data_IF_712668549766
#
_entry.id   IF_712668549766
#
_cell.length_a   1.000
_cell.length_b   1.000
_cell.length_c   1.000
_cell.angle_alpha   90.00
_cell.angle_beta   90.00
_cell.angle_gamma   90.00
#
_symmetry.space_group_name_H-M   'P 1'
#
loop_
_entity.id
_entity.type
_entity.pdbx_description
1 polymer ?
#
# COMPACT_ATOMS: atom_id res chain seq x y z
N UNK A 1 -10.66 30.63 17.62
CA UNK A 1 -9.97 29.26 18.75
C UNK A 1 -11.53 29.01 19.59
N UNK A 2 -11.41 27.61 19.49
CA UNK A 2 -12.58 27.10 20.09
C UNK A 2 -12.98 26.73 21.23
N UNK A 3 -14.36 27.07 21.90
CA UNK A 3 -14.72 28.01 22.73
C UNK A 3 -15.45 26.85 23.62
N UNK A 4 -16.32 25.93 23.28
CA UNK A 4 -17.44 25.19 23.36
C UNK A 4 -17.23 23.87 22.83
N UNK A 5 -17.83 22.50 23.65
CA UNK A 5 -17.98 21.29 23.38
C UNK A 5 -18.15 21.55 22.12
N UNK A 6 -19.92 22.13 21.68
CA UNK A 6 -20.69 21.65 20.84
C UNK A 6 -19.42 21.91 19.62
N UNK A 7 -18.78 23.63 19.60
CA UNK A 7 -18.13 24.09 18.42
C UNK A 7 -16.90 22.92 18.20
N UNK A 8 -16.00 22.05 18.77
CA UNK A 8 -15.25 21.44 18.86
C UNK A 8 -16.14 20.05 18.04
N UNK A 9 -16.67 19.33 18.45
CA UNK A 9 -17.32 17.77 18.37
C UNK A 9 -18.45 18.02 17.34
N UNK A 10 -19.14 19.61 16.52
CA UNK A 10 -19.53 19.56 15.45
C UNK A 10 -18.49 19.45 14.20
N UNK A 11 -17.11 20.72 14.22
CA UNK A 11 -16.31 21.18 13.97
C UNK A 11 -15.14 19.81 13.20
N UNK A 12 -15.18 18.62 14.26
CA UNK A 12 -14.88 17.11 14.63
C UNK A 12 -15.37 16.21 13.71
N UNK A 13 -16.86 16.51 13.45
CA UNK A 13 -17.61 15.82 12.55
C UNK A 13 -17.57 15.77 11.42
N UNK A 14 -16.85 16.87 11.16
CA UNK A 14 -17.19 17.42 9.88
C UNK A 14 -18.75 17.33 9.17
N UNK A 15 -19.51 17.34 9.86
CA UNK A 15 -20.69 17.44 9.28
C UNK A 15 -21.14 18.16 8.13
N UNK A 16 -21.67 18.09 7.04
CA UNK A 16 -21.78 19.05 5.95
C UNK A 16 -21.20 19.15 4.71
N UNK A 17 -19.67 18.03 5.58
CA UNK A 17 -18.67 17.68 4.34
C UNK A 17 -18.52 16.20 3.78
N UNK A 18 -18.46 15.56 4.55
CA UNK A 18 -18.20 14.42 4.58
C UNK A 18 -19.49 13.28 5.29
N UNK A 19 -19.78 12.50 4.66
CA UNK A 19 -20.74 11.42 5.05
C UNK A 19 -20.53 10.88 6.22
N UNK A 20 -21.65 10.31 6.73
CA UNK A 20 -21.68 10.41 8.33
C UNK A 20 -20.67 9.38 9.19
N UNK A 21 -19.72 8.69 8.05
CA UNK A 21 -19.43 7.31 8.65
C UNK A 21 -17.87 8.11 8.22
N UNK A 22 -17.77 8.90 7.77
CA UNK A 22 -16.41 9.48 7.33
C UNK A 22 -15.77 9.87 8.46
N UNK A 23 -14.43 10.01 8.67
CA UNK A 23 -13.73 10.64 9.86
C UNK A 23 -12.56 10.90 9.61
N UNK A 24 -12.10 12.56 9.38
CA UNK A 24 -11.42 12.48 8.91
C UNK A 24 -10.04 12.90 10.03
N UNK A 25 -9.50 12.89 9.74
CA UNK A 25 -7.73 12.90 10.46
C UNK A 25 -7.70 14.66 10.46
N UNK A 26 -7.21 15.09 11.92
CA UNK A 26 -7.18 16.09 12.37
C UNK A 26 -5.48 16.49 12.75
N UNK A 27 -4.84 17.05 11.77
CA UNK A 27 -3.37 17.13 12.12
C UNK A 27 -2.66 18.68 12.19
N UNK A 28 -2.18 18.91 13.25
CA UNK A 28 -1.34 19.66 13.12
C UNK A 28 0.21 19.68 12.88
N UNK A 29 0.84 20.59 12.04
CA UNK A 29 2.43 20.81 12.07
C UNK A 29 2.80 21.86 12.40
N UNK A 30 4.25 21.75 13.19
CA UNK A 30 4.62 22.77 13.58
C UNK A 30 4.81 24.01 12.89
N UNK A 31 4.71 25.09 13.51
CA UNK A 31 4.95 26.39 12.11
C UNK A 31 6.44 26.94 11.98
N UNK A 32 7.04 26.63 12.86
CA UNK A 32 8.86 26.88 12.48
C UNK A 32 9.38 25.69 11.51
N UNK A 33 9.62 25.98 10.28
CA UNK A 33 10.11 25.55 9.71
C UNK A 33 11.77 25.91 8.93
N UNK A 34 12.08 26.36 10.17
CA UNK A 34 13.84 27.00 10.42
C UNK A 34 14.99 25.58 10.07
N UNK A 35 16.15 26.09 9.54
CA UNK A 35 17.06 24.94 9.59
C UNK A 35 17.13 23.76 10.59
N UNK A 36 16.13 23.29 11.19
CA UNK A 36 15.97 22.00 12.18
C UNK A 36 16.05 20.78 11.27
N UNK A 37 16.95 19.85 12.12
CA UNK A 37 17.39 18.32 11.95
C UNK A 37 15.90 18.00 12.06
N UNK A 38 15.58 16.87 10.97
CA UNK A 38 14.40 15.80 10.53
C UNK A 38 14.25 15.26 11.99
N UNK A 39 14.90 14.75 12.43
CA UNK A 39 14.94 14.13 13.95
C UNK A 39 13.63 15.09 14.53
N UNK A 40 14.75 16.64 15.52
CA UNK A 40 14.14 17.76 15.79
C UNK A 40 12.96 17.85 15.08
N UNK A 41 12.07 18.06 13.81
CA UNK A 41 10.90 18.12 13.23
C UNK A 41 10.34 17.34 13.74
N UNK A 42 10.08 15.81 13.81
CA UNK A 42 10.01 14.52 14.53
C UNK A 42 9.54 14.80 15.44
N UNK A 43 10.44 15.48 16.23
CA UNK A 43 9.67 15.53 17.97
C UNK A 43 9.25 16.76 18.05
N UNK A 44 9.00 17.86 17.12
CA UNK A 44 8.13 18.84 17.27
C UNK A 44 7.20 18.01 17.27
N UNK A 45 6.25 17.62 15.87
CA UNK A 45 5.35 16.94 15.53
C UNK A 45 4.27 16.56 16.44
N UNK A 46 5.41 15.37 17.88
CA UNK A 46 4.75 14.84 18.68
C UNK A 46 4.45 15.60 19.60
N UNK A 47 5.20 16.90 20.11
CA UNK A 47 4.80 17.70 20.58
C UNK A 47 3.56 18.45 20.06
N UNK A 48 3.49 18.64 19.19
CA UNK A 48 2.40 19.54 18.51
C UNK A 48 1.12 18.43 19.01
N UNK A 49 1.47 17.64 18.62
CA UNK A 49 0.02 16.79 19.12
C UNK A 49 -0.10 16.41 20.47
N UNK A 50 0.21 16.28 21.60
CA UNK A 50 0.45 16.77 22.95
C UNK A 50 -0.28 18.15 23.04
N UNK A 51 0.07 19.39 22.71
CA UNK A 51 -0.77 20.42 22.87
C UNK A 51 -1.64 20.34 22.38
N UNK A 52 -2.35 20.27 21.38
CA UNK A 52 -3.24 19.82 20.64
C UNK A 52 -4.33 19.23 21.50
N UNK A 53 -4.12 17.93 21.84
CA UNK A 53 -4.82 17.09 22.48
C UNK A 53 -5.03 17.98 24.10
N UNK A 54 -4.30 18.51 24.27
CA UNK A 54 -4.18 18.89 25.66
C UNK A 54 -4.94 20.30 25.90
N UNK A 55 -4.81 20.84 24.63
CA UNK A 55 -5.97 21.98 24.50
C UNK A 55 -7.35 22.10 23.97
N UNK A 56 -7.59 20.54 23.58
CA UNK A 56 -8.61 20.78 23.34
C UNK A 56 -9.53 20.17 24.84
N UNK A 57 -9.04 19.36 25.54
CA UNK A 57 -9.54 18.86 26.79
C UNK A 57 -9.77 20.05 28.01
N UNK A 58 -8.49 20.41 27.87
CA UNK A 58 -8.68 22.11 29.06
C UNK A 58 -8.75 22.88 28.83
N UNK A 59 -8.29 23.38 27.67
CA UNK A 59 -8.61 25.09 26.99
C UNK A 59 -10.06 25.03 26.68
N UNK A 60 -10.69 24.21 26.09
CA UNK A 60 -12.11 24.17 25.72
C UNK A 60 -13.30 23.92 26.90
N UNK A 61 -14.13 24.38 27.30
CA UNK A 61 -14.91 24.46 27.99
C UNK A 61 -16.25 23.22 27.89
N UNK A 62 -15.92 22.17 28.58
CA UNK A 62 -16.51 20.81 28.50
C UNK A 62 -15.91 20.04 27.65
N UNK A 63 -14.64 20.22 26.73
CA UNK A 63 -13.28 19.40 26.60
C UNK A 63 -14.28 19.05 24.65
N UNK A 64 -14.11 17.76 24.49
CA UNK A 64 -14.45 17.83 23.69
C UNK A 64 -14.45 15.70 23.76
N UNK A 65 -15.79 15.18 22.72
CA UNK A 65 -15.59 13.84 22.72
C UNK A 65 -14.27 13.36 22.21
N UNK A 66 -13.78 12.73 23.48
CA UNK A 66 -12.16 12.15 22.92
C UNK A 66 -12.46 10.67 23.06
N UNK A 67 -13.36 9.93 23.34
CA UNK A 67 -13.58 9.01 22.78
C UNK A 67 -14.28 8.66 21.16
N UNK A 68 -14.96 9.31 20.92
CA UNK A 68 -15.29 9.35 19.53
C UNK A 68 -14.40 10.12 18.35
N UNK A 69 -13.65 11.25 18.95
CA UNK A 69 -12.49 11.95 18.33
C UNK A 69 -11.34 11.75 18.35
N UNK A 70 -10.72 11.15 19.36
CA UNK A 70 -8.96 10.67 19.69
C UNK A 70 -8.03 10.19 18.83
N UNK A 71 -9.04 9.22 18.36
CA UNK A 71 -8.36 7.89 17.53
C UNK A 71 -7.91 8.83 15.93
N UNK A 72 -8.45 9.88 15.84
CA UNK A 72 -8.57 10.67 14.53
C UNK A 72 -7.42 11.92 14.84
N UNK A 73 -7.42 12.87 15.74
CA UNK A 73 -6.66 13.65 16.03
C UNK A 73 -4.92 12.89 16.05
N UNK A 74 -4.00 14.17 15.29
CA UNK A 74 -3.17 13.68 15.91
C UNK A 74 -1.93 13.28 14.28
N UNK A 75 -0.70 13.69 14.09
CA UNK A 75 -0.03 13.00 13.32
C UNK A 75 0.44 11.96 13.36
N UNK A 76 0.40 11.50 14.98
CA UNK A 76 0.55 9.63 15.48
C UNK A 76 -0.47 8.98 14.99
N UNK A 77 -1.67 9.56 15.21
CA UNK A 77 -2.75 8.16 15.21
C UNK A 77 -2.77 8.21 13.11
N UNK A 78 -2.59 9.28 12.54
CA UNK A 78 -2.78 9.45 11.68
C UNK A 78 -1.69 7.90 11.18
N UNK A 79 -0.42 8.26 11.42
CA UNK A 79 0.98 7.22 10.54
C UNK A 79 0.54 5.88 11.10
N UNK A 80 -0.06 5.32 12.44
CA UNK A 80 -0.55 4.28 13.05
C UNK A 80 -1.51 4.06 11.79
N UNK A 81 -2.71 5.11 11.41
CA UNK A 81 -3.50 4.33 10.33
C UNK A 81 -2.92 4.08 9.28
N UNK A 82 -1.98 4.71 8.92
CA UNK A 82 -1.40 4.05 7.37
C UNK A 82 -0.38 3.17 7.50
N UNK A 83 0.22 3.14 8.82
CA UNK A 83 0.83 1.77 8.80
C UNK A 83 0.43 0.36 8.98
N UNK A 84 -1.32 0.62 9.53
CA UNK A 84 -1.87 -0.67 9.54
C UNK A 84 -2.87 -0.97 8.34
N UNK A 85 -3.18 -0.16 7.18
CA UNK A 85 -3.72 0.09 6.55
C UNK A 85 -2.30 -0.20 5.44
N UNK A 86 -1.13 -0.30 5.08
CA UNK A 86 -0.05 -0.68 4.26
C UNK A 86 -0.14 -2.03 4.85
N UNK A 87 -0.08 -2.36 6.37
CA UNK A 87 0.06 -4.05 6.68
C UNK A 87 -0.59 -4.49 5.63
N UNK A 88 -2.56 -4.39 6.28
CA UNK A 88 -3.23 -4.91 5.53
C UNK A 88 -3.56 -5.06 4.14
N UNK A 89 -2.94 -4.34 3.64
CA UNK A 89 -2.89 -4.54 1.51
C UNK A 89 -2.10 -5.13 1.38
N UNK A 90 -0.29 -5.25 2.48
CA UNK A 90 0.42 -6.22 1.58
C UNK A 90 0.01 -7.69 2.47
N UNK A 91 -1.00 -8.07 3.36
CA UNK A 91 -0.73 -9.62 3.69
C UNK A 91 -1.96 -9.99 2.51
N UNK A 92 -2.71 -9.01 2.16
CA UNK A 92 -3.98 -9.03 1.18
C UNK A 92 -3.40 -9.79 -0.22
N UNK A 93 -2.32 -8.76 -0.74
CA UNK A 93 -2.22 -8.80 -1.75
C UNK A 93 -0.39 -9.57 -2.21
N UNK A 94 -0.18 -10.18 -1.46
CA UNK A 94 1.04 -11.14 -1.19
C UNK A 94 1.08 -12.02 -1.43
N UNK A 95 -0.06 -13.41 -1.01
CA UNK A 95 -0.19 -14.64 -1.78
C UNK A 95 -0.70 -14.34 -2.70
N UNK A 96 -1.78 -13.60 -3.32
CA UNK A 96 -1.53 -13.72 -4.71
C UNK A 96 -1.03 -13.07 -6.17
N UNK A 97 -0.02 -12.24 -5.70
CA UNK A 97 0.90 -12.17 -6.26
C UNK A 97 2.11 -13.11 -6.40
N UNK A 98 2.71 -13.86 -5.48
CA UNK A 98 3.24 -15.06 -5.08
C UNK A 98 3.00 -15.94 -5.97
N UNK A 99 1.90 -16.27 -5.98
CA UNK A 99 1.39 -17.66 -6.18
C UNK A 99 1.17 -17.09 -7.96
N UNK A 100 1.00 -15.92 -8.96
CA UNK A 100 0.89 -15.79 -9.66
C UNK A 100 2.33 -15.32 -10.38
N UNK A 101 3.62 -14.93 -9.53
CA UNK A 101 4.68 -15.37 -10.11
C UNK A 101 5.60 -16.22 -9.84
N UNK A 102 5.04 -17.35 -8.58
CA UNK A 102 5.14 -18.92 -8.91
C UNK A 102 4.58 -19.33 -10.33
N UNK A 103 3.72 -19.32 -10.92
CA UNK A 103 2.96 -19.57 -11.63
C UNK A 103 3.70 -19.47 -13.19
N UNK A 104 4.31 -18.02 -13.17
CA UNK A 104 4.69 -17.66 -14.39
C UNK A 104 6.21 -17.68 -14.42
N UNK A 105 7.35 -18.36 -13.20
CA UNK A 105 8.33 -18.74 -13.12
C UNK A 105 8.41 -20.35 -13.81
N UNK A 106 6.76 -21.17 -13.71
CA UNK A 106 7.44 -22.49 -13.96
C UNK A 106 6.45 -22.61 -15.37
N UNK A 107 5.64 -21.41 -15.71
CA UNK A 107 5.96 -21.74 -17.46
C UNK A 107 6.95 -21.46 -17.80
N UNK A 108 7.83 -20.32 -17.37
CA UNK A 108 9.35 -19.95 -18.27
C UNK A 108 9.77 -20.72 -18.11
N UNK A 109 9.93 -21.79 -16.65
CA UNK A 109 10.84 -22.86 -16.78
C UNK A 109 10.67 -24.36 -17.92
N UNK A 110 9.65 -24.51 -18.26
CA UNK A 110 8.84 -25.44 -18.86
C UNK A 110 9.14 -25.39 -20.05
N UNK A 111 8.90 -23.48 -21.08
CA UNK A 111 9.16 -23.51 -22.01
C UNK A 111 10.72 -23.34 -22.07
N UNK A 112 11.90 -22.83 -21.50
CA UNK A 112 13.26 -23.17 -21.68
C UNK A 112 13.62 -24.71 -21.83
N UNK A 113 13.19 -25.82 -20.73
CA UNK A 113 13.59 -27.02 -20.89
C UNK A 113 13.32 -27.14 -21.84
N UNK A 114 11.97 -27.26 -22.56
CA UNK A 114 11.19 -27.87 -24.08
C UNK A 114 12.20 -27.52 -24.88
N UNK A 115 12.45 -25.89 -25.33
CA UNK A 115 13.87 -25.37 -26.15
C UNK A 115 14.44 -25.93 -26.20
N UNK A 116 15.65 -26.16 -24.83
CA UNK A 116 17.00 -26.59 -24.70
C UNK A 116 16.57 -27.85 -25.38
N UNK A 117 15.39 -28.51 -25.21
CA UNK A 117 15.45 -30.48 -25.74
C UNK A 117 15.48 -30.18 -27.48
N UNK A 118 14.63 -29.79 -27.63
CA UNK A 118 14.49 -29.21 -28.91
C UNK A 118 15.98 -28.75 -29.69
N UNK A 119 17.10 -27.95 -29.05
CA UNK A 119 18.08 -27.23 -29.81
C UNK A 119 19.14 -28.67 -29.30
N UNK A 120 19.29 -29.23 -28.56
CA UNK A 120 20.00 -30.33 -28.14
C UNK A 120 19.45 -32.12 -29.33
N UNK A 121 17.77 -32.04 -29.78
CA UNK A 121 17.37 -32.38 -30.65
C UNK A 121 17.87 -32.19 -31.95
N UNK A 122 18.16 -30.78 -32.60
CA UNK A 122 18.52 -30.23 -33.46
C UNK A 122 19.90 -30.65 -33.79
N UNK A 123 20.98 -30.84 -32.85
CA UNK A 123 22.48 -30.48 -32.88
C UNK A 123 23.16 -32.17 -33.19
N UNK A 124 21.95 -32.96 -33.07
CA UNK A 124 22.17 -34.51 -33.16
C UNK A 124 21.90 -34.68 -35.07
N UNK A 125 22.42 -34.43 -35.51
CA UNK A 125 22.36 -34.55 -37.29
C UNK A 125 21.21 -35.58 -37.83
N UNK A 126 21.26 -37.00 -37.19
CA UNK A 126 20.76 -38.35 -37.49
C UNK A 126 18.95 -37.41 -36.99
N UNK A 127 18.87 -36.66 -35.74
CA UNK A 127 17.37 -36.48 -35.47
C UNK A 127 16.45 -35.19 -36.05
N UNK A 128 18.01 -34.38 -37.50
CA UNK A 128 17.61 -33.33 -37.63
C UNK A 128 16.95 -34.02 -39.45
N UNK A 129 18.05 -34.77 -39.48
CA UNK A 129 17.49 -35.46 -40.56
C UNK A 129 16.05 -36.29 -40.84
N UNK A 130 15.97 -37.01 -39.52
CA UNK A 130 14.32 -37.41 -39.28
C UNK A 130 13.05 -36.78 -39.57
N UNK A 131 13.91 -35.35 -38.59
CA UNK A 131 12.53 -33.96 -38.65
C UNK A 131 11.93 -33.44 -40.02
N UNK A 132 13.56 -33.13 -41.13
CA UNK A 132 13.57 -32.95 -42.03
C UNK A 132 12.91 -33.70 -42.97
N UNK A 133 12.83 -34.92 -43.34
CA UNK A 133 12.25 -35.96 -43.58
C UNK A 133 10.61 -35.89 -43.09
N UNK A 134 10.52 -36.23 -42.31
CA UNK A 134 9.24 -36.18 -41.79
C UNK A 134 8.05 -34.71 -42.00
N UNK A 135 8.94 -33.55 -41.98
CA UNK A 135 8.25 -32.68 -42.80
C UNK A 135 8.17 -32.53 -43.60
N UNK A 136 9.03 -32.95 -44.99
CA UNK A 136 9.04 -32.99 -46.23
C UNK A 136 7.63 -33.95 -46.67
N UNK A 137 7.44 -35.05 -46.05
CA UNK A 137 6.88 -35.66 -46.17
C UNK A 137 5.08 -35.54 -45.77
N UNK A 138 5.20 -34.81 -44.57
CA UNK A 138 3.84 -33.97 -44.51
C UNK A 138 3.67 -32.64 -45.48
N UNK A 139 4.41 -32.13 -45.72
CA UNK A 139 4.33 -31.53 -47.09
C UNK A 139 3.57 -31.95 -48.42
N UNK A 140 4.29 -33.33 -48.97
CA UNK A 140 3.93 -34.01 -50.20
C UNK A 140 2.84 -34.38 -49.78
N UNK A 141 2.22 -34.90 -48.72
CA UNK A 141 0.95 -35.32 -48.58
C UNK A 141 -0.03 -34.16 -48.59
N UNK A 142 0.20 -33.19 -48.40
CA UNK A 142 -0.89 -31.49 -48.67
C UNK A 142 -1.06 -31.51 -49.92
N UNK A 143 -0.01 -31.95 -50.92
CA UNK A 143 -0.03 -31.70 -52.20
C UNK A 143 -1.09 -33.22 -52.98
#
# INVERSE_FOLDING_TARGET
>A
EFTERWEVDSYLSASGYLGDNIHPFFVALPKDRGTISNDEFRRQICQVDIDVLRHLRDGVKGGFNEEKFGPYIGFSCLRKYLESELQKRYKEAAPATLALLEQRCSDVSMDVSRLDSKLQATSDVSQLRRSAMLHAASICTHL
#
